data_IF_659905421665
#
_entry.id   IF_659905421665
#
_cell.length_a   1.000
_cell.length_b   1.000
_cell.length_c   1.000
_cell.angle_alpha   90.00
_cell.angle_beta   90.00
_cell.angle_gamma   90.00
#
_symmetry.space_group_name_H-M   'P 1'
#
loop_
_entity.id
_entity.type
_entity.pdbx_description
1 polymer ?
#
# COMPACT_ATOMS: atom_id res chain seq x y z
N UNK A 1 -7.44 -12.14 -1.73
CA UNK A 1 -6.08 -13.25 -2.02
C UNK A 1 -5.79 -12.68 -3.03
N UNK A 2 -4.08 -12.84 -3.40
CA UNK A 2 -3.39 -12.70 -4.91
C UNK A 2 -3.23 -11.28 -5.14
N UNK A 3 -3.75 -10.62 -5.06
CA UNK A 3 -3.63 -8.92 -5.10
C UNK A 3 -2.51 -8.03 -4.88
N UNK A 4 -1.74 -7.83 -6.09
CA UNK A 4 -0.21 -6.89 -5.96
C UNK A 4 -0.34 -5.82 -7.02
N UNK A 5 0.26 -4.63 -6.35
CA UNK A 5 -0.36 -3.49 -6.68
C UNK A 5 0.63 -3.30 -8.15
N UNK A 6 1.68 -4.43 -8.78
CA UNK A 6 2.33 -3.96 -9.62
C UNK A 6 1.64 -5.04 -11.02
N UNK A 7 0.46 -5.54 -10.57
CA UNK A 7 -0.43 -6.62 -11.57
C UNK A 7 -1.52 -5.80 -11.78
N UNK A 8 -1.89 -5.33 -10.79
CA UNK A 8 -3.92 -4.63 -10.72
C UNK A 8 -3.84 -3.43 -11.12
N UNK A 9 -2.67 -2.50 -10.48
CA UNK A 9 -2.76 -0.69 -10.69
C UNK A 9 -2.03 -0.51 -11.65
N UNK A 10 -0.55 -0.72 -11.53
CA UNK A 10 0.50 -0.12 -12.31
C UNK A 10 -0.01 -0.41 -13.79
N UNK A 11 -0.95 -0.94 -14.48
CA UNK A 11 -1.28 -0.88 -16.08
C UNK A 11 -2.23 0.33 -16.55
N UNK A 12 -2.64 1.53 -15.33
CA UNK A 12 -3.87 2.22 -15.44
C UNK A 12 -3.04 3.53 -14.79
N UNK A 13 -1.71 3.17 -13.59
CA UNK A 13 -1.14 4.00 -12.76
C UNK A 13 0.22 4.74 -13.67
N UNK A 14 0.59 4.87 -14.79
CA UNK A 14 1.66 5.07 -15.69
C UNK A 14 3.12 5.10 -14.98
N UNK A 15 3.32 4.79 -13.71
CA UNK A 15 4.34 4.87 -13.09
C UNK A 15 4.91 3.10 -12.83
N UNK A 16 6.32 2.96 -13.14
CA UNK A 16 6.80 1.53 -12.35
C UNK A 16 6.66 1.40 -10.68
N UNK A 17 6.12 2.10 -9.57
CA UNK A 17 5.78 1.89 -8.42
C UNK A 17 4.74 2.56 -8.21
N UNK A 18 3.75 2.68 -6.47
CA UNK A 18 3.34 3.54 -6.15
C UNK A 18 3.67 4.79 -5.67
N UNK A 19 3.45 5.86 -6.67
CA UNK A 19 3.38 7.03 -5.84
C UNK A 19 3.09 7.91 -4.95
N UNK A 20 1.77 6.67 -4.63
CA UNK A 20 0.94 7.95 -3.22
C UNK A 20 1.54 7.55 -2.24
N UNK A 21 1.42 8.95 -1.02
CA UNK A 21 1.61 8.32 0.18
C UNK A 21 0.69 7.47 0.55
N UNK A 22 0.65 6.74 1.71
CA UNK A 22 0.01 6.09 2.53
C UNK A 22 0.30 6.20 3.98
N UNK A 23 -1.40 6.80 4.84
CA UNK A 23 -1.28 6.00 6.22
C UNK A 23 -1.97 5.36 6.82
N UNK A 24 -1.75 4.23 6.92
CA UNK A 24 -2.69 2.68 7.46
C UNK A 24 -2.85 2.38 8.59
N UNK A 25 -3.97 1.66 9.03
CA UNK A 25 -4.40 0.57 9.92
C UNK A 25 -4.57 -0.25 9.55
N UNK A 26 -4.23 -1.53 10.17
CA UNK A 26 -4.61 -3.36 9.59
C UNK A 26 -5.48 -3.66 10.40
N UNK A 27 -6.75 -3.83 9.65
CA UNK A 27 -7.92 -4.48 10.33
C UNK A 27 -8.04 -5.92 10.39
N UNK A 28 -7.50 -6.65 9.26
CA UNK A 28 -7.30 -8.31 9.34
C UNK A 28 -6.34 -8.70 7.65
N UNK A 29 -5.83 -9.46 7.53
CA UNK A 29 -4.82 -9.95 6.54
C UNK A 29 -3.90 -9.28 6.43
N UNK A 30 -3.00 -9.95 5.79
CA UNK A 30 -1.33 -9.63 5.95
C UNK A 30 -0.89 -8.77 4.69
N UNK A 31 -0.08 -7.95 4.36
CA UNK A 31 0.63 -7.22 3.40
C UNK A 31 1.96 -6.76 3.61
N UNK A 32 2.18 -7.24 2.63
CA UNK A 32 4.10 -6.80 2.02
C UNK A 32 3.66 -5.55 1.51
N UNK A 33 4.86 -4.75 1.76
CA UNK A 33 5.58 -3.42 1.16
C UNK A 33 7.23 -3.72 0.97
N UNK A 34 7.14 -3.22 -0.09
CA UNK A 34 8.72 -3.35 -0.71
C UNK A 34 9.03 -1.97 -1.60
N UNK A 35 10.17 -1.13 -0.57
CA UNK A 35 10.46 0.09 -1.32
C UNK A 35 11.34 -0.36 -2.95
N UNK A 36 11.76 0.94 -2.77
CA UNK A 36 12.36 1.07 -4.53
C UNK A 36 13.50 0.96 -3.73
N UNK A 37 14.32 1.42 -2.57
CA UNK A 37 15.60 1.18 -2.24
C UNK A 37 15.92 -0.12 -1.63
N UNK A 38 15.00 -1.08 -1.72
CA UNK A 38 15.42 -2.68 -1.37
C UNK A 38 14.78 -3.26 0.05
N UNK A 39 14.31 -1.47 0.88
CA UNK A 39 13.92 -2.06 2.02
C UNK A 39 12.20 -3.00 1.67
N UNK A 40 12.29 -3.63 2.91
CA UNK A 40 10.73 -5.00 3.06
C UNK A 40 9.68 -4.92 4.44
N UNK A 41 8.47 -4.00 4.33
CA UNK A 41 8.06 -4.26 5.41
C UNK A 41 6.79 -5.16 5.42
N UNK A 42 6.18 -5.77 6.39
CA UNK A 42 4.81 -6.85 6.64
C UNK A 42 4.27 -6.08 7.42
N UNK A 43 2.82 -5.55 7.01
CA UNK A 43 1.81 -5.44 7.77
C UNK A 43 1.30 -6.59 8.01
N UNK A 44 0.20 -6.49 9.32
CA UNK A 44 -0.39 -7.54 10.01
C UNK A 44 -1.56 -6.53 10.88
N UNK A 45 -2.75 -7.52 11.07
CA UNK A 45 -3.59 -6.99 12.00
C UNK A 45 -3.37 -6.18 13.18
N UNK A 46 -3.72 -4.94 13.34
CA UNK A 46 -3.32 -3.99 14.76
C UNK A 46 -2.43 -2.97 14.10
N UNK A 47 -1.10 -3.62 13.03
CA UNK A 47 -0.47 -2.67 12.89
C UNK A 47 -0.53 -1.11 12.12
N UNK A 48 0.31 -0.18 12.52
CA UNK A 48 -0.26 1.52 11.95
C UNK A 48 1.02 1.59 11.36
N UNK A 49 1.03 2.50 10.09
CA UNK A 49 2.56 2.81 9.28
C UNK A 49 1.84 3.68 8.43
N UNK A 50 3.10 4.40 7.89
CA UNK A 50 3.65 4.93 7.46
C UNK A 50 3.84 4.82 5.97
N UNK A 51 3.31 4.67 4.66
CA UNK A 51 4.03 4.23 3.51
C UNK A 51 4.44 5.60 2.59
N UNK A 52 5.60 5.87 2.09
CA UNK A 52 5.92 6.73 1.64
C UNK A 52 5.44 6.37 0.09
N UNK A 53 6.10 7.28 -0.84
CA UNK A 53 5.91 7.02 -2.38
C UNK A 53 7.12 6.10 -2.80
N UNK A 54 6.85 5.37 -3.76
CA UNK A 54 8.03 4.57 -4.30
C UNK A 54 8.12 3.07 -3.86
N UNK A 55 6.86 2.20 -3.89
CA UNK A 55 6.84 0.83 -3.46
C UNK A 55 5.67 0.34 -4.42
N UNK A 56 5.77 -1.30 -4.54
CA UNK A 56 5.08 -2.31 -4.76
C UNK A 56 4.32 -2.79 -3.65
N UNK A 57 2.86 -3.21 -3.22
CA UNK A 57 2.76 -4.10 -2.42
C UNK A 57 1.91 -4.98 -3.08
N UNK A 58 1.88 -5.93 -1.61
CA UNK A 58 0.85 -7.00 -2.12
C UNK A 58 0.26 -8.08 -0.79
N UNK A 59 -0.67 -8.98 -0.88
CA UNK A 59 -1.08 -9.62 0.13
C UNK A 59 -0.33 -10.69 0.71
N UNK A 60 -0.06 -10.98 1.34
CA UNK A 60 0.69 -12.19 1.94
C UNK A 60 -0.28 -13.26 2.60
N UNK A 61 -0.34 -14.60 1.57
CA UNK A 61 -1.32 -15.44 2.24
C UNK A 61 -2.81 -15.35 2.06
N UNK A 62 -4.24 -16.34 2.20
CA UNK A 62 -5.04 -16.46 1.59
C UNK A 62 -6.08 -15.79 2.40
N UNK A 63 -5.91 -14.36 3.43
CA UNK A 63 -6.82 -14.21 3.65
C UNK A 63 -6.62 -12.77 3.09
N UNK A 64 -7.91 -11.97 3.12
CA UNK A 64 -8.33 -11.11 2.51
C UNK A 64 -7.65 -9.73 3.66
N UNK A 65 -6.71 -9.08 3.15
CA UNK A 65 -5.74 -7.96 3.97
C UNK A 65 -6.92 -6.61 3.81
N UNK A 66 -7.98 -6.06 5.05
CA UNK A 66 -8.36 -5.11 5.26
C UNK A 66 -7.61 -4.04 6.20
N UNK A 67 -7.84 -2.86 5.38
CA UNK A 67 -6.92 -1.53 6.25
C UNK A 67 -7.66 -0.36 6.11
N UNK A 68 -7.28 0.56 6.69
CA UNK A 68 -8.11 1.96 7.05
C UNK A 68 -7.13 2.48 6.30
N UNK A 69 -7.16 3.62 5.12
CA UNK A 69 -6.28 3.97 4.27
C UNK A 69 -6.59 5.84 4.91
N UNK A 70 -6.01 6.88 5.64
CA UNK A 70 -5.90 7.84 6.06
C UNK A 70 -5.54 9.37 5.08
N UNK A 71 -4.86 8.74 4.34
CA UNK A 71 -4.48 9.46 3.43
C UNK A 71 -5.38 10.69 2.38
N UNK A 72 -5.30 12.17 2.64
CA UNK A 72 -5.85 13.01 2.01
C UNK A 72 -5.83 12.71 0.85
N UNK A 73 -6.84 12.97 -0.71
CA UNK A 73 -6.70 13.02 -1.81
C UNK A 73 -5.48 14.01 -2.40
N UNK A 74 -4.85 13.74 -3.32
CA UNK A 74 -3.40 14.83 -3.72
C UNK A 74 -4.55 16.14 -3.99
N UNK A 75 -5.57 16.33 -3.65
CA UNK A 75 -6.20 18.04 -3.81
C UNK A 75 -6.96 18.19 -2.74
N UNK A 76 -6.82 17.82 -0.97
CA UNK A 76 -7.44 18.50 -0.11
C UNK A 76 -6.65 19.11 0.41
N UNK A 77 -7.59 20.47 0.53
CA UNK A 77 -7.00 21.68 0.83
C UNK A 77 -5.89 22.40 -0.27
N UNK A 78 -6.00 22.30 -1.30
CA UNK A 78 -5.36 23.31 -2.35
C UNK A 78 -6.49 23.93 -2.56
N UNK A 79 -6.51 25.37 -2.92
CA UNK A 79 -7.07 26.53 -3.38
C UNK A 79 -6.99 26.31 -4.90
#
# INVERSE_FOLDING_TARGET
PGWKWSDCIKPTAGTETCMSQHVLYVLSGRMMVAMNDGERYEFKPGDTGVIPPGHDAWIVGDEPCVLIDFTAGAGYGKK
#
